data_IF_344653769927
#
_entry.id   IF_344653769927
#
_cell.length_a   1.000
_cell.length_b   1.000
_cell.length_c   1.000
_cell.angle_alpha   90.00
_cell.angle_beta   90.00
_cell.angle_gamma   90.00
#
_symmetry.space_group_name_H-M   'P 1'
#
loop_
_entity.id
_entity.type
_entity.pdbx_description
1 polymer ?
#
# COMPACT_ATOMS: atom_id res chain seq x y z
N UNK A 1 -7.53 28.40 -31.56
CA UNK A 1 -7.53 26.85 -32.35
C UNK A 1 -6.60 25.96 -30.77
N UNK A 2 -6.98 25.24 -30.67
CA UNK A 2 -6.81 24.65 -29.35
C UNK A 2 -6.22 22.98 -30.55
N UNK A 3 -4.58 22.56 -30.61
CA UNK A 3 -4.32 21.47 -30.23
C UNK A 3 -3.67 20.67 -29.01
N UNK A 4 -3.63 19.99 -28.50
CA UNK A 4 -3.51 19.12 -27.33
C UNK A 4 -2.81 17.89 -27.65
N UNK A 5 -2.07 17.95 -27.14
CA UNK A 5 -1.19 16.18 -27.37
C UNK A 5 -0.19 15.86 -26.59
N UNK A 6 -0.09 15.39 -25.61
CA UNK A 6 1.06 15.34 -25.04
C UNK A 6 1.40 13.66 -24.90
N UNK A 7 2.40 13.58 -25.38
CA UNK A 7 3.74 12.78 -25.51
C UNK A 7 3.25 11.81 -24.56
N UNK A 8 3.24 10.50 -24.65
CA UNK A 8 3.40 9.35 -23.74
C UNK A 8 4.01 8.51 -23.51
N UNK A 9 4.92 7.68 -22.69
CA UNK A 9 5.83 6.22 -22.91
C UNK A 9 7.05 6.76 -22.99
N UNK A 10 7.72 5.55 -22.20
CA UNK A 10 8.05 4.57 -21.84
C UNK A 10 8.48 4.15 -20.67
N UNK A 11 8.43 3.55 -19.80
CA UNK A 11 8.51 3.02 -18.70
C UNK A 11 7.79 1.99 -18.15
N UNK A 12 7.93 0.69 -18.16
CA UNK A 12 7.28 -0.70 -18.28
C UNK A 12 5.88 -0.64 -18.48
N UNK A 13 5.25 -1.77 -19.47
CA UNK A 13 4.31 -2.57 -19.12
C UNK A 13 4.06 -3.26 -18.50
N UNK A 14 4.68 -3.00 -17.20
CA UNK A 14 3.87 -3.47 -16.07
C UNK A 14 2.64 -3.12 -15.23
N UNK A 15 1.82 -3.80 -15.30
CA UNK A 15 0.26 -3.01 -14.29
C UNK A 15 1.27 -3.47 -13.29
N UNK A 16 1.61 -2.55 -12.77
CA UNK A 16 1.96 -2.24 -10.72
C UNK A 16 0.75 -2.14 -10.58
N UNK A 17 0.40 -2.80 -9.93
CA UNK A 17 -0.30 -3.19 -8.65
C UNK A 17 0.11 -2.17 -8.19
N UNK A 18 -0.72 -1.33 -8.08
CA UNK A 18 -0.57 0.19 -7.17
C UNK A 18 -0.50 0.26 -5.80
N UNK A 19 0.65 -0.52 -5.86
CA UNK A 19 1.06 -0.59 -4.10
C UNK A 19 1.32 1.03 -3.71
N UNK A 20 0.76 1.56 -2.55
CA UNK A 20 0.76 2.73 -2.08
C UNK A 20 1.50 2.92 -0.40
N UNK A 21 2.28 3.21 -0.19
CA UNK A 21 2.49 3.84 1.08
C UNK A 21 1.77 4.57 2.22
N UNK A 22 1.45 4.16 3.77
CA UNK A 22 0.13 5.19 3.78
C UNK A 22 1.41 5.15 5.14
N UNK A 23 1.95 6.20 5.81
CA UNK A 23 2.68 6.44 7.03
C UNK A 23 1.99 7.09 7.97
N UNK A 24 1.89 7.31 9.25
CA UNK A 24 1.19 8.15 10.38
C UNK A 24 2.19 8.62 10.80
N UNK A 25 2.20 9.56 12.25
CA UNK A 25 2.87 9.94 12.55
C UNK A 25 3.79 9.26 13.71
N UNK A 26 2.87 8.25 14.20
CA UNK A 26 3.27 6.81 15.49
C UNK A 26 4.74 6.47 14.95
N UNK A 27 4.85 6.66 13.20
CA UNK A 27 6.27 6.30 12.22
C UNK A 27 5.78 4.69 11.84
N UNK A 28 4.28 4.34 12.10
CA UNK A 28 3.84 3.14 11.88
C UNK A 28 3.74 3.25 10.22
N UNK A 29 4.02 2.38 9.25
CA UNK A 29 3.86 2.04 7.63
C UNK A 29 3.10 1.32 7.28
N UNK A 30 2.03 1.53 6.39
CA UNK A 30 1.21 0.40 6.13
C UNK A 30 2.00 0.23 4.12
N UNK A 31 2.13 -1.26 3.64
CA UNK A 31 2.01 -1.45 2.11
C UNK A 31 2.02 -1.99 1.87
N UNK A 32 1.00 -1.60 0.86
CA UNK A 32 -0.24 -2.58 -0.21
C UNK A 32 -0.95 -1.77 -0.78
N UNK A 33 -2.26 -2.46 -1.41
CA UNK A 33 -3.37 -1.44 -1.84
C UNK A 33 -4.08 -0.47 -0.95
N UNK A 34 -4.05 0.65 -1.28
CA UNK A 34 -5.02 1.79 -0.78
C UNK A 34 -6.23 2.49 -1.91
N UNK A 35 -7.59 2.17 -1.32
CA UNK A 35 -8.71 2.81 -1.98
C UNK A 35 -8.85 3.89 -1.15
N UNK A 36 -9.24 5.34 -1.66
CA UNK A 36 -9.78 6.41 -0.85
C UNK A 36 -8.92 6.67 0.16
N UNK A 37 -7.61 6.72 0.19
CA UNK A 37 -6.92 6.52 1.34
C UNK A 37 -6.71 5.89 2.62
N UNK A 38 -7.21 5.07 2.22
CA UNK A 38 -7.70 3.91 3.36
C UNK A 38 -7.09 2.36 2.70
N UNK A 39 -6.43 1.66 4.09
CA UNK A 39 -5.71 0.24 3.48
C UNK A 39 -7.02 -0.85 3.07
N UNK A 40 -6.65 -1.23 1.99
CA UNK A 40 -7.69 -1.64 0.80
C UNK A 40 -7.15 -3.23 0.34
N UNK A 41 -6.98 -4.62 0.17
CA UNK A 41 -6.85 -5.46 -0.24
C UNK A 41 -5.47 -6.09 0.28
N UNK A 42 -4.93 -6.58 -0.61
CA UNK A 42 -3.31 -7.30 0.14
C UNK A 42 -2.25 -6.08 0.53
N UNK A 43 -1.89 -6.01 2.26
CA UNK A 43 -0.69 -5.27 2.50
C UNK A 43 -0.20 -5.95 3.69
N UNK A 44 1.08 -4.92 4.15
CA UNK A 44 2.05 -5.28 5.62
C UNK A 44 2.20 -3.71 6.19
N UNK A 45 1.93 -3.96 7.28
CA UNK A 45 2.18 -3.17 8.41
C UNK A 45 2.97 -3.36 8.89
N UNK A 46 4.38 -1.98 9.05
CA UNK A 46 5.40 -2.08 9.65
C UNK A 46 5.26 -1.25 11.08
N UNK A 47 5.34 -1.78 12.12
CA UNK A 47 5.63 -0.95 13.54
C UNK A 47 6.59 -0.21 13.54
N UNK A 48 7.34 0.09 14.57
CA UNK A 48 8.80 0.72 14.65
C UNK A 48 9.08 -0.38 15.82
N UNK A 49 8.66 -0.81 16.36
CA UNK A 49 9.03 -2.25 17.09
C UNK A 49 9.75 -3.13 16.50
N UNK A 50 9.81 -2.67 14.98
CA UNK A 50 10.17 -3.96 13.76
C UNK A 50 8.76 -4.82 13.77
N UNK A 51 8.09 -5.13 14.40
CA UNK A 51 7.16 -6.03 14.49
C UNK A 51 6.44 -5.80 12.69
N UNK A 52 5.93 -6.45 12.31
CA UNK A 52 5.24 -6.19 10.93
C UNK A 52 4.17 -7.24 10.68
N UNK A 53 2.99 -7.04 10.15
CA UNK A 53 1.89 -7.77 9.80
C UNK A 53 1.40 -7.55 8.61
N UNK A 54 1.11 -9.04 8.09
CA UNK A 54 0.80 -9.13 6.33
C UNK A 54 -0.50 -9.52 6.60
N UNK A 55 -1.53 -9.01 6.05
CA UNK A 55 -2.82 -9.48 5.75
C UNK A 55 -3.36 -9.03 4.75
N UNK A 56 -4.94 -9.53 4.80
CA UNK A 56 -6.30 -8.42 3.56
C UNK A 56 -6.38 -7.37 4.86
N UNK A 57 -6.99 -6.25 3.99
CA UNK A 57 -7.57 -5.02 4.32
C UNK A 57 -8.53 -4.33 3.90
N UNK A 58 -9.76 -4.28 4.54
CA UNK A 58 -10.87 -3.10 3.88
C UNK A 58 -10.95 -1.94 4.88
N UNK A 59 -11.20 -0.98 4.19
CA UNK A 59 -11.39 0.14 5.21
C UNK A 59 -10.67 0.80 6.37
N UNK A 60 -9.51 0.36 6.61
CA UNK A 60 -8.48 0.04 7.46
C UNK A 60 -8.28 -0.86 8.44
N UNK A 61 -9.61 -1.89 8.41
CA UNK A 61 -9.76 -2.88 9.48
C UNK A 61 -8.88 -4.17 8.67
N UNK A 62 -8.07 -5.01 9.26
CA UNK A 62 -7.43 -6.26 8.96
C UNK A 62 -8.98 -7.30 9.16
N UNK A 63 -8.85 -7.62 8.04
CA UNK A 63 -9.77 -9.01 7.39
C UNK A 63 -9.72 -10.50 7.26
N UNK A 64 -9.96 -11.52 7.76
CA UNK A 64 -9.11 -12.71 7.64
C UNK A 64 -7.82 -12.52 8.35
N UNK A 65 -7.47 -14.01 7.67
CA UNK A 65 -6.26 -14.54 8.47
C UNK A 65 -4.97 -13.93 8.27
N UNK A 66 -3.97 -13.08 8.55
CA UNK A 66 -2.66 -12.66 8.62
C UNK A 66 -2.34 -12.96 9.61
N UNK A 67 -0.68 -12.92 9.02
CA UNK A 67 0.73 -13.60 9.79
C UNK A 67 1.12 -12.29 10.36
N UNK A 68 1.44 -12.64 11.63
CA UNK A 68 2.44 -11.34 12.28
C UNK A 68 3.69 -11.85 12.57
N UNK A 69 5.23 -10.87 12.17
CA UNK A 69 5.98 -11.18 11.88
C UNK A 69 6.83 -10.69 13.30
N UNK A 70 7.56 -11.07 14.63
CA UNK A 70 8.05 -10.15 15.72
C UNK A 70 9.60 -9.78 15.14
N UNK A 71 10.15 -8.94 15.57
CA UNK A 71 11.48 -9.23 15.24
C UNK A 71 12.33 -9.78 16.06
N UNK A 72 13.65 -10.41 15.61
CA UNK A 72 14.43 -11.00 16.79
C UNK A 72 15.08 -10.04 17.72
#
# INVERSE_FOLDING_TARGET
MLVVASWVTSGSIAQANDVQTLTWPDGTRYVGSVRSNQMHGQGTIYWQDGTRYAGNFENHERQGAGMIILPD
#
